data_IF_196012432285
#
_entry.id   IF_196012432285
#
_cell.length_a   1.000
_cell.length_b   1.000
_cell.length_c   1.000
_cell.angle_alpha   90.00
_cell.angle_beta   90.00
_cell.angle_gamma   90.00
#
_symmetry.space_group_name_H-M   'P 1'
#
loop_
_entity.id
_entity.type
_entity.pdbx_description
1 polymer ?
#
# COMPACT_ATOMS: atom_id res chain seq x y z
N UNK A 1 2.23 4.50 11.80
CA UNK A 1 1.06 4.51 12.59
C UNK A 1 0.67 3.24 13.45
N UNK A 2 -0.20 3.37 14.71
CA UNK A 2 -0.87 2.63 15.16
C UNK A 2 -1.82 2.11 14.95
N UNK A 3 -2.28 0.68 14.32
CA UNK A 3 -4.51 0.34 14.37
C UNK A 3 -4.52 -0.18 15.25
N UNK A 4 -5.36 0.12 16.37
CA UNK A 4 -6.53 -0.11 17.15
C UNK A 4 -8.38 -1.21 16.55
N UNK A 5 -7.68 -1.81 16.55
CA UNK A 5 -8.50 -3.63 16.06
C UNK A 5 -9.31 -3.84 17.50
N UNK A 6 -10.84 -3.85 17.64
CA UNK A 6 -11.63 -3.91 18.62
C UNK A 6 -12.11 -5.49 18.62
N UNK A 7 -11.02 -6.38 17.17
CA UNK A 7 -11.67 -7.59 17.78
C UNK A 7 -13.31 -7.44 16.65
N UNK A 8 -13.92 -8.51 17.78
CA UNK A 8 -15.80 -8.30 17.42
C UNK A 8 -15.98 -7.33 17.58
N UNK A 9 -16.17 -6.85 18.11
CA UNK A 9 -16.66 -5.65 18.96
C UNK A 9 -16.95 -4.10 18.26
N UNK A 10 -17.73 -3.18 18.18
CA UNK A 10 -17.86 -1.91 17.67
C UNK A 10 -16.59 -0.92 18.60
N UNK A 11 -15.82 -0.27 17.45
CA UNK A 11 -15.24 1.02 18.20
C UNK A 11 -15.95 1.56 19.36
N UNK A 12 -17.58 1.73 19.52
CA UNK A 12 -17.83 2.81 20.32
C UNK A 12 -18.32 1.90 21.50
N UNK A 13 -18.24 1.01 21.41
CA UNK A 13 -18.43 -0.23 22.90
C UNK A 13 -17.27 -0.99 23.62
N UNK A 14 -16.21 -1.18 22.52
CA UNK A 14 -14.94 -1.95 23.48
C UNK A 14 -14.91 -1.30 24.27
N UNK A 15 -13.91 -1.93 25.42
CA UNK A 15 -12.82 -1.42 26.15
C UNK A 15 -11.35 -1.99 26.16
N UNK A 16 -11.24 -3.03 25.13
CA UNK A 16 -10.10 -3.70 24.83
C UNK A 16 -9.73 -3.02 23.16
N UNK A 17 -8.55 -3.33 23.24
CA UNK A 17 -7.89 -2.77 21.48
C UNK A 17 -6.44 -4.21 21.79
N UNK A 18 -6.70 -4.77 20.63
CA UNK A 18 -5.02 -4.86 19.92
C UNK A 18 -4.58 -3.97 19.14
N UNK A 19 -3.70 -3.73 19.53
CA UNK A 19 -2.62 -3.12 18.67
C UNK A 19 -1.84 -3.13 17.79
N UNK A 20 -2.05 -2.77 16.76
CA UNK A 20 -0.75 -3.33 15.28
C UNK A 20 0.25 -2.80 14.26
N UNK A 21 0.45 -2.60 14.21
CA UNK A 21 1.77 -1.64 13.50
C UNK A 21 1.05 -1.48 11.67
N UNK A 22 1.19 -0.45 11.53
CA UNK A 22 0.46 -0.08 9.78
C UNK A 22 0.93 1.14 9.31
N UNK A 23 0.82 1.40 8.07
CA UNK A 23 1.13 2.10 7.12
C UNK A 23 1.57 1.43 5.84
N UNK A 24 1.19 1.62 4.30
CA UNK A 24 1.01 1.36 3.23
C UNK A 24 2.32 0.93 3.02
N UNK A 25 3.43 1.95 3.48
CA UNK A 25 5.23 1.47 2.49
C UNK A 25 5.40 0.76 3.67
N UNK A 26 5.44 0.72 5.16
CA UNK A 26 5.66 -0.13 6.14
C UNK A 26 4.79 -1.58 5.91
N UNK A 27 4.11 -1.44 5.68
CA UNK A 27 3.06 -2.96 5.26
C UNK A 27 4.33 -4.07 4.20
N UNK A 28 4.16 -2.82 3.05
CA UNK A 28 5.42 -3.46 1.91
C UNK A 28 6.82 -4.19 2.31
N UNK A 29 7.34 -2.97 3.09
CA UNK A 29 8.72 -3.72 3.69
C UNK A 29 8.62 -4.29 4.64
N UNK A 30 7.66 -4.55 5.13
CA UNK A 30 7.59 -5.82 6.48
C UNK A 30 7.19 -7.24 5.46
N UNK A 31 6.28 -6.84 4.82
CA UNK A 31 5.86 -8.04 3.77
C UNK A 31 7.09 -8.22 2.63
N UNK A 32 7.92 -7.71 1.91
CA UNK A 32 9.61 -7.52 1.85
C UNK A 32 10.41 -8.49 2.59
N UNK A 33 10.26 -7.99 3.91
CA UNK A 33 11.47 -8.46 5.12
C UNK A 33 10.62 -10.18 5.32
N UNK A 34 9.46 -10.44 5.94
CA UNK A 34 9.26 -11.31 6.82
C UNK A 34 8.77 -12.70 5.72
N UNK A 35 7.82 -12.00 4.69
CA UNK A 35 7.64 -13.48 4.19
C UNK A 35 8.76 -13.29 2.73
N UNK A 36 9.67 -12.66 2.41
CA UNK A 36 10.44 -12.82 1.09
C UNK A 36 12.03 -12.46 1.32
N UNK A 37 12.23 -12.68 2.48
CA UNK A 37 13.52 -12.11 3.03
C UNK A 37 14.44 -11.23 2.63
N UNK A 38 13.83 -10.47 2.03
CA UNK A 38 14.73 -9.04 1.44
C UNK A 38 15.47 -8.04 2.66
N UNK A 39 16.30 -7.13 2.37
CA UNK A 39 16.51 -6.34 3.29
C UNK A 39 16.08 -5.21 2.99
N UNK A 40 15.25 -4.72 3.85
CA UNK A 40 14.03 -3.27 3.94
C UNK A 40 14.52 -2.49 4.41
N UNK A 41 14.51 -1.01 4.45
CA UNK A 41 14.62 -0.17 5.41
C UNK A 41 12.87 0.88 5.12
N UNK A 42 12.77 1.75 6.28
CA UNK A 42 11.21 2.34 6.31
C UNK A 42 12.08 4.03 6.43
N UNK A 43 11.61 4.87 5.57
CA UNK A 43 12.30 6.41 6.15
C UNK A 43 10.43 7.10 6.67
N UNK A 44 10.54 7.51 7.62
CA UNK A 44 9.56 7.97 8.36
C UNK A 44 9.92 9.09 9.52
N UNK A 45 8.64 9.64 9.88
CA UNK A 45 8.96 10.64 10.69
C UNK A 45 8.14 10.03 12.13
N UNK A 46 8.51 10.47 13.54
CA UNK A 46 7.97 9.55 14.81
C UNK A 46 8.12 10.79 15.86
N UNK A 47 7.01 10.49 16.73
CA UNK A 47 7.18 11.90 17.49
C UNK A 47 7.96 11.19 18.80
N UNK A 48 8.77 11.92 19.41
CA UNK A 48 9.49 11.48 20.51
C UNK A 48 8.78 11.03 22.25
N UNK A 49 7.79 10.16 21.87
CA UNK A 49 6.85 9.55 22.98
C UNK A 49 7.28 8.00 23.20
N UNK A 50 6.52 7.30 24.30
CA UNK A 50 6.41 6.58 24.98
C UNK A 50 5.56 5.79 23.23
N UNK A 51 4.13 6.20 22.62
CA UNK A 51 3.61 5.93 21.45
C UNK A 51 4.33 5.83 20.53
N UNK A 52 5.64 6.87 20.61
CA UNK A 52 6.93 6.34 19.33
C UNK A 52 7.72 5.44 19.24
N UNK A 53 7.89 4.96 20.57
CA UNK A 53 8.69 3.76 21.12
C UNK A 53 7.82 2.74 20.83
N UNK A 54 6.37 2.83 21.09
CA UNK A 54 5.76 1.22 20.81
C UNK A 54 5.46 1.23 19.41
N UNK A 55 5.60 1.92 18.58
CA UNK A 55 5.95 2.07 17.05
C UNK A 55 7.19 1.28 17.03
N UNK A 56 8.06 2.42 17.31
CA UNK A 56 9.62 1.90 17.05
C UNK A 56 9.74 0.18 17.19
N UNK A 57 9.13 -0.13 18.04
CA UNK A 57 9.73 -1.66 19.04
C UNK A 57 8.23 -2.54 17.86
N UNK A 58 7.58 -2.26 17.11
CA UNK A 58 6.38 -3.08 16.33
C UNK A 58 7.21 -3.12 15.09
N UNK A 59 7.99 -1.98 14.59
CA UNK A 59 8.94 -1.83 13.32
C UNK A 59 10.30 -3.09 13.86
N UNK A 60 10.73 -3.32 14.72
CA UNK A 60 11.52 -3.75 14.84
C UNK A 60 11.62 -5.44 15.04
N UNK A 61 10.15 -5.59 15.39
CA UNK A 61 9.86 -6.89 15.75
C UNK A 61 9.36 -7.61 13.99
N UNK A 62 9.09 -6.57 13.01
CA UNK A 62 8.85 -6.77 11.70
C UNK A 62 10.19 -6.99 11.18
N UNK A 63 11.46 -6.88 11.35
CA UNK A 63 12.81 -6.80 11.37
C UNK A 63 12.94 -5.70 10.05
N UNK A 64 12.68 -4.74 10.39
CA UNK A 64 12.71 -3.72 9.16
C UNK A 64 13.85 -2.90 9.61
N UNK A 65 14.77 -2.22 9.00
CA UNK A 65 15.54 -1.05 9.33
C UNK A 65 14.86 -0.02 9.51
N UNK A 66 15.59 0.84 10.94
CA UNK A 66 14.72 1.88 11.32
C UNK A 66 16.07 2.68 11.65
N UNK A 67 16.89 2.79 10.74
CA UNK A 67 18.17 3.75 10.81
C UNK A 67 17.60 5.43 9.88
N UNK A 68 16.52 5.63 9.10
CA UNK A 68 16.00 6.56 8.45
C UNK A 68 14.60 6.85 9.38
N UNK A 69 14.51 6.53 10.46
CA UNK A 69 13.49 7.24 11.29
C UNK A 69 13.76 8.68 12.00
N UNK A 70 13.13 9.59 11.35
CA UNK A 70 13.30 11.02 12.20
C UNK A 70 12.70 10.74 13.14
N UNK A 71 13.54 11.16 14.55
CA UNK A 71 12.33 11.30 15.90
C UNK A 71 12.64 12.96 15.52
N UNK A 72 11.06 13.51 16.04
CA UNK A 72 10.54 14.79 16.37
C UNK A 72 10.32 14.68 17.85
N UNK A 73 10.84 16.06 18.13
CA UNK A 73 10.44 16.31 19.50
C UNK A 73 9.36 16.54 20.08
N UNK A 74 8.73 15.73 21.30
CA UNK A 74 7.13 16.04 21.40
C UNK A 74 7.47 16.76 22.79
N UNK A 75 5.78 18.15 22.29
CA UNK A 75 5.76 19.24 23.27
C UNK A 75 5.08 18.63 24.49
N UNK A 76 4.98 17.24 24.81
CA UNK A 76 4.30 16.84 26.19
C UNK A 76 2.43 16.35 25.91
N UNK A 77 2.06 17.06 25.01
CA UNK A 77 0.37 17.42 24.91
C UNK A 77 -0.16 16.86 23.64
N UNK A 78 0.87 17.22 22.34
CA UNK A 78 0.36 16.82 21.29
C UNK A 78 0.51 17.53 20.24
N UNK A 79 0.22 19.12 21.07
CA UNK A 79 -0.28 19.83 19.75
C UNK A 79 0.51 20.25 18.58
N UNK A 80 1.86 20.21 18.56
CA UNK A 80 2.64 20.34 17.18
C UNK A 80 2.81 19.39 16.99
N UNK A 81 2.81 17.89 17.14
CA UNK A 81 3.22 16.77 16.92
C UNK A 81 2.83 15.54 17.45
N UNK A 82 2.38 14.62 16.82
CA UNK A 82 1.93 13.13 17.30
C UNK A 82 2.33 12.39 16.56
N UNK A 83 2.12 10.69 17.01
CA UNK A 83 2.06 9.87 16.09
C UNK A 83 0.42 9.41 15.15
N UNK A 84 0.43 9.27 14.18
CA UNK A 84 -0.78 8.74 13.92
C UNK A 84 -1.81 7.45 14.18
N UNK A 85 -2.80 7.39 14.86
CA UNK A 85 -3.84 6.41 14.98
C UNK A 85 -5.15 6.08 14.04
N UNK A 86 -5.14 4.97 14.13
CA UNK A 86 -6.53 4.27 13.15
C UNK A 86 -6.97 3.12 13.75
N UNK A 87 -8.06 3.67 13.90
CA UNK A 87 -9.44 2.37 14.66
C UNK A 87 -10.28 1.83 13.34
N UNK A 88 -9.93 0.65 13.55
CA UNK A 88 -10.44 0.12 12.57
C UNK A 88 -11.62 -1.06 12.59
N UNK A 89 -12.54 -1.28 12.59
CA UNK A 89 -13.34 -2.15 12.81
C UNK A 89 -13.61 -3.11 11.44
N UNK A 90 -13.35 -4.49 11.82
CA UNK A 90 -13.58 -5.73 10.96
C UNK A 90 -15.09 -5.34 10.50
N UNK A 91 -15.34 -6.13 8.92
CA UNK A 91 -16.71 -5.77 8.32
C UNK A 91 -17.06 -7.47 8.87
N UNK A 92 -18.15 -7.65 8.98
CA UNK A 92 -18.85 -9.20 8.97
C UNK A 92 -20.19 -9.16 7.98
N UNK A 93 -20.23 -10.24 7.44
CA UNK A 93 -21.49 -10.63 7.11
C UNK A 93 -22.24 -9.15 5.79
N UNK A 94 -23.46 -8.72 6.15
CA UNK A 94 -23.59 -7.55 5.81
C UNK A 94 -23.02 -6.24 6.04
N UNK A 95 -22.50 -6.30 7.43
CA UNK A 95 -21.94 -5.46 8.11
C UNK A 95 -20.71 -4.91 6.89
N UNK A 96 -20.37 -3.34 6.86
CA UNK A 96 -19.52 -3.11 6.04
C UNK A 96 -17.97 -2.44 7.38
N UNK A 97 -16.85 -3.16 6.74
CA UNK A 97 -15.37 -2.52 7.95
C UNK A 97 -15.87 -0.94 7.91
N UNK A 98 -15.09 -0.43 9.23
CA UNK A 98 -15.54 1.03 9.05
C UNK A 98 -14.14 1.75 9.57
N UNK A 99 -13.58 2.62 9.69
CA UNK A 99 -12.25 3.12 10.22
C UNK A 99 -12.55 4.73 11.03
N UNK A 100 -11.95 4.95 11.66
CA UNK A 100 -11.65 6.72 12.07
C UNK A 100 -10.38 6.67 12.33
N UNK A 101 -9.36 7.74 11.05
CA UNK A 101 -8.62 7.38 11.60
C UNK A 101 -8.19 9.10 11.52
N UNK A 102 -6.98 9.05 13.06
CA UNK A 102 -6.64 10.25 13.26
C UNK A 102 -4.85 10.67 12.80
N UNK A 103 -4.88 11.24 11.57
CA UNK A 103 -3.74 11.85 10.77
C UNK A 103 -3.22 13.15 10.84
N UNK A 104 -3.91 14.06 11.00
CA UNK A 104 -3.51 15.14 11.45
C UNK A 104 -2.35 15.64 12.45
N UNK A 105 -1.56 16.47 11.92
CA UNK A 105 -0.27 17.27 13.77
C UNK A 105 0.37 16.22 12.85
N UNK A 106 0.52 14.52 12.98
CA UNK A 106 1.69 13.42 12.93
C UNK A 106 3.07 13.52 12.46
N UNK A 107 3.89 13.49 13.14
CA UNK A 107 5.51 13.52 12.70
C UNK A 107 5.60 13.61 10.87
N UNK A 108 5.11 12.22 10.58
CA UNK A 108 5.51 12.25 9.02
C UNK A 108 4.72 13.19 8.10
N UNK A 109 3.50 13.99 8.86
CA UNK A 109 2.57 14.81 8.30
C UNK A 109 3.40 15.99 7.35
N UNK A 110 4.33 16.01 8.55
CA UNK A 110 5.40 17.30 8.56
C UNK A 110 6.46 17.32 7.88
N UNK A 111 6.67 16.21 7.06
CA UNK A 111 8.06 16.21 6.51
C UNK A 111 8.18 17.14 5.56
N UNK A 112 8.66 17.60 5.32
CA UNK A 112 9.51 18.46 4.11
C UNK A 112 10.66 18.18 3.37
N UNK A 113 11.07 18.42 1.88
CA UNK A 113 12.00 18.24 1.21
C UNK A 113 13.15 18.89 2.06
N UNK A 114 14.31 17.87 1.59
CA UNK A 114 16.01 18.73 2.35
C UNK A 114 15.46 17.84 4.03
N UNK A 115 14.42 17.18 4.47
CA UNK A 115 14.62 16.63 5.52
C UNK A 115 15.34 15.21 5.83
N UNK A 116 15.12 14.56 4.81
CA UNK A 116 16.13 13.38 4.32
C UNK A 116 17.19 13.20 3.53
N UNK A 117 18.25 12.92 4.16
CA UNK A 117 19.39 12.15 3.09
C UNK A 117 18.90 11.45 1.97
N UNK A 118 18.18 11.24 0.97
CA UNK A 118 18.11 10.38 -0.34
C UNK A 118 19.42 9.79 -0.40
N UNK A 119 20.52 10.70 -0.92
CA UNK A 119 21.99 10.21 -1.47
C UNK A 119 22.08 9.02 -0.58
N UNK A 120 22.00 8.92 0.67
CA UNK A 120 23.04 8.04 1.44
C UNK A 120 21.95 6.60 1.45
N UNK A 121 20.63 6.91 1.27
CA UNK A 121 19.67 5.86 1.10
C UNK A 121 19.66 5.03 -0.44
N UNK A 122 19.74 5.87 -1.85
CA UNK A 122 19.60 5.21 -3.19
C UNK A 122 21.48 4.79 -3.47
N UNK A 123 22.44 5.92 -3.00
CA UNK A 123 23.58 5.71 -3.48
C UNK A 123 24.69 4.96 -2.37
N UNK A 124 24.54 5.37 -1.59
CA UNK A 124 25.66 4.66 -0.65
C UNK A 124 25.55 3.36 -0.25
N UNK A 125 23.55 3.05 0.39
CA UNK A 125 23.07 1.81 0.73
C UNK A 125 22.57 1.02 -0.58
N UNK A 126 22.94 1.53 -1.54
CA UNK A 126 22.19 0.90 -2.86
C UNK A 126 21.37 0.57 -2.66
N UNK A 127 20.13 0.87 -2.69
CA UNK A 127 18.58 0.93 -2.60
C UNK A 127 18.49 0.49 -4.18
N UNK A 128 17.75 -0.69 -4.41
CA UNK A 128 17.31 -1.28 -5.87
C UNK A 128 15.98 -1.12 -5.90
N UNK A 129 14.82 -0.51 -4.93
CA UNK A 129 13.74 -0.09 -4.78
C UNK A 129 13.68 0.86 -4.05
N UNK A 130 12.50 2.00 -4.36
CA UNK A 130 11.75 2.71 -4.12
C UNK A 130 10.49 2.50 -3.97
N UNK A 131 9.59 2.44 -2.55
CA UNK A 131 8.21 2.51 -2.39
C UNK A 131 7.46 3.04 -1.90
N UNK A 132 6.79 3.95 -2.65
CA UNK A 132 5.51 5.06 -1.97
C UNK A 132 4.38 4.69 -2.01
N UNK A 133 3.33 5.89 -1.27
CA UNK A 133 1.98 5.90 -2.02
C UNK A 133 1.63 7.39 -1.57
N UNK A 134 0.27 7.68 -2.37
CA UNK A 134 -0.79 8.09 -2.14
C UNK A 134 -1.55 8.64 -1.23
N UNK A 135 -1.47 7.81 0.10
CA UNK A 135 -1.83 8.30 1.16
C UNK A 135 -0.58 9.22 2.01
N UNK A 136 0.70 8.82 1.82
CA UNK A 136 1.77 9.72 2.20
C UNK A 136 1.53 11.23 1.38
N UNK A 137 1.56 11.03 0.07
CA UNK A 137 1.13 12.09 -0.45
C UNK A 137 0.11 13.31 -0.71
N UNK A 138 -0.79 12.39 0.17
CA UNK A 138 -2.13 13.06 0.42
C UNK A 138 -2.36 13.98 1.77
N UNK A 139 -1.39 13.77 2.73
CA UNK A 139 -0.88 13.66 4.38
C UNK A 139 -0.81 15.76 4.57
N UNK A 140 -0.20 16.18 3.44
CA UNK A 140 0.01 17.61 3.79
C UNK A 140 0.99 17.75 1.96
N UNK A 141 0.59 19.36 1.81
CA UNK A 141 1.40 19.89 0.61
C UNK A 141 2.96 19.75 0.40
N UNK A 142 3.71 19.79 1.67
CA UNK A 142 5.08 19.03 1.92
C UNK A 142 5.41 17.63 1.82
N UNK A 143 4.32 16.75 2.18
CA UNK A 143 4.73 15.58 1.87
C UNK A 143 4.52 14.72 0.33
N UNK A 144 3.56 15.52 -0.26
CA UNK A 144 3.55 15.58 -1.70
C UNK A 144 5.23 15.87 -2.83
N UNK A 145 5.33 17.12 -2.01
CA UNK A 145 6.92 17.79 -2.44
C UNK A 145 8.29 16.34 -2.34
N UNK A 146 8.32 16.56 -0.95
CA UNK A 146 9.09 15.22 -0.48
C UNK A 146 8.70 13.89 -1.09
N UNK A 147 7.91 13.61 -1.20
CA UNK A 147 7.84 12.12 -2.36
C UNK A 147 7.98 12.66 -3.32
N UNK A 148 7.98 13.56 -4.50
CA UNK A 148 8.69 13.97 -5.40
C UNK A 148 9.91 13.97 -5.03
N UNK A 149 10.59 14.88 -4.79
CA UNK A 149 12.01 15.06 -3.94
C UNK A 149 12.78 13.35 -4.07
N UNK A 150 11.91 12.52 -3.10
CA UNK A 150 12.45 10.94 -3.05
C UNK A 150 12.37 10.37 -4.38
N UNK A 151 11.16 10.40 -5.08
CA UNK A 151 11.54 9.84 -6.77
C UNK A 151 12.48 10.39 -7.57
N UNK A 152 12.58 11.79 -7.80
CA UNK A 152 13.73 12.45 -8.28
C UNK A 152 15.25 12.03 -7.93
N UNK A 153 15.29 11.91 -6.85
CA UNK A 153 16.79 11.13 -5.95
C UNK A 153 16.73 9.61 -6.38
N UNK A 154 15.80 8.84 -6.42
CA UNK A 154 16.11 7.12 -6.52
C UNK A 154 16.72 7.49 -8.29
N UNK A 155 15.47 7.75 -9.19
CA UNK A 155 15.33 8.30 -10.74
C UNK A 155 17.13 8.42 -10.63
N UNK A 156 17.89 9.35 -10.26
CA UNK A 156 18.97 9.87 -10.50
C UNK A 156 19.97 8.48 -10.30
N UNK A 157 19.73 8.19 -9.18
CA UNK A 157 20.85 6.81 -8.71
C UNK A 157 20.24 5.33 -9.02
N UNK A 158 19.42 5.29 -10.37
CA UNK A 158 18.84 4.18 -11.13
C UNK A 158 18.19 3.20 -10.32
N UNK A 159 17.55 4.03 -9.05
CA UNK A 159 16.58 2.64 -8.32
C UNK A 159 15.21 2.90 -9.22
N UNK A 160 14.74 1.64 -8.86
CA UNK A 160 13.75 1.41 -9.22
C UNK A 160 12.03 2.42 -8.23
N UNK A 161 11.33 3.17 -9.24
CA UNK A 161 10.05 3.86 -8.12
C UNK A 161 8.98 3.12 -8.37
N UNK A 162 8.03 2.52 -7.45
CA UNK A 162 6.82 2.14 -7.37
C UNK A 162 6.03 2.88 -6.81
N UNK A 163 4.31 3.24 -6.91
CA UNK A 163 3.94 4.00 -6.34
C UNK A 163 2.30 3.50 -6.38
N UNK A 164 1.80 3.51 -5.18
CA UNK A 164 0.38 3.00 -5.39
C UNK A 164 -0.35 3.80 -5.05
N UNK A 165 -1.07 4.39 -5.96
CA UNK A 165 -2.09 5.47 -5.92
C UNK A 165 -2.87 5.67 -4.76
N UNK A 166 -3.37 4.53 -4.19
CA UNK A 166 -4.37 4.16 -2.88
C UNK A 166 -5.04 5.43 -2.74
N UNK A 167 -6.08 6.15 -3.39
CA UNK A 167 -6.36 6.98 -2.86
C UNK A 167 -7.64 7.03 -1.91
N UNK A 168 -7.74 8.16 -1.16
CA UNK A 168 -8.39 8.10 -0.07
C UNK A 168 -8.97 9.66 0.18
N UNK A 169 -10.49 9.85 -0.22
CA UNK A 169 -11.12 11.20 -0.57
C UNK A 169 -11.31 11.31 0.42
N UNK A 170 -11.33 11.37 2.07
CA UNK A 170 -11.19 12.20 3.14
C UNK A 170 -9.67 12.85 3.23
N UNK A 171 -8.76 12.21 2.83
CA UNK A 171 -7.53 13.11 2.61
C UNK A 171 -7.48 14.25 1.78
N UNK A 172 -7.77 14.11 0.60
CA UNK A 172 -8.08 15.18 -0.37
C UNK A 172 -9.13 16.16 -0.19
N UNK A 173 -10.07 15.51 0.64
CA UNK A 173 -11.48 16.69 0.15
C UNK A 173 -11.55 17.73 1.10
N UNK A 174 -10.00 18.13 1.57
CA UNK A 174 -9.87 19.48 2.30
C UNK A 174 -8.45 19.94 1.77
N UNK A 175 -7.99 19.35 0.86
CA UNK A 175 -6.80 19.48 0.39
C UNK A 175 -7.01 19.97 -1.34
N UNK A 176 -8.01 20.27 -2.09
CA UNK A 176 -9.07 20.97 -3.31
C UNK A 176 -9.84 19.54 -4.04
N UNK A 177 -10.20 18.52 -3.18
CA UNK A 177 -10.84 17.79 -3.46
C UNK A 177 -9.92 16.60 -4.75
N UNK A 178 -11.12 16.00 -5.61
CA UNK A 178 -10.51 15.46 -6.52
C UNK A 178 -9.42 15.70 -8.12
N UNK A 179 -10.24 16.63 -8.04
CA UNK A 179 -8.88 17.59 -9.12
C UNK A 179 -8.08 17.70 -8.52
N UNK A 180 -7.43 18.13 -7.29
CA UNK A 180 -5.84 18.37 -6.53
C UNK A 180 -5.28 17.01 -6.80
N UNK A 181 -6.34 16.08 -6.31
CA UNK A 181 -6.02 14.57 -6.14
C UNK A 181 -4.88 14.41 -7.66
N UNK A 182 -6.02 14.44 -8.62
CA UNK A 182 -5.33 14.34 -9.56
C UNK A 182 -3.81 14.77 -10.54
N UNK A 183 -4.26 16.27 -10.05
CA UNK A 183 -2.92 16.66 -10.23
C UNK A 183 -1.66 16.77 -9.74
N UNK A 184 -2.07 16.44 -8.76
CA UNK A 184 -0.36 15.79 -7.65
C UNK A 184 -0.04 14.38 -8.21
N UNK A 185 -0.90 13.22 -8.51
CA UNK A 185 -0.95 11.21 -8.53
C UNK A 185 -0.20 12.05 -9.82
N UNK A 186 -0.71 12.52 -11.03
CA UNK A 186 0.12 13.01 -12.22
C UNK A 186 1.51 13.30 -12.23
N UNK A 187 1.50 14.30 -11.55
CA UNK A 187 2.95 15.20 -11.50
C UNK A 187 3.86 13.72 -10.98
N UNK A 188 3.37 12.93 -9.91
CA UNK A 188 4.26 11.94 -9.01
C UNK A 188 4.47 10.65 -9.99
N UNK A 189 3.53 10.62 -10.92
CA UNK A 189 3.38 9.42 -11.95
C UNK A 189 4.64 9.59 -13.03
N UNK A 190 4.78 10.94 -13.19
CA UNK A 190 5.36 10.89 -14.47
C UNK A 190 7.34 10.70 -14.05
N UNK A 191 7.20 10.15 -12.91
CA UNK A 191 8.79 9.80 -12.09
C UNK A 191 8.42 8.25 -11.21
N UNK A 192 7.13 7.68 -12.09
CA UNK A 192 7.25 6.26 -11.33
C UNK A 192 7.71 5.00 -12.39
N UNK A 193 8.17 4.41 -11.92
CA UNK A 193 8.15 3.00 -13.25
C UNK A 193 7.12 1.76 -12.93
N UNK A 194 7.03 1.62 -11.61
CA UNK A 194 5.65 0.46 -11.44
C UNK A 194 4.62 1.15 -11.16
N UNK A 195 3.44 1.35 -11.77
CA UNK A 195 2.36 2.00 -11.17
C UNK A 195 1.24 1.25 -10.47
N UNK A 196 0.72 0.97 -8.93
CA UNK A 196 -0.24 0.30 -8.53
C UNK A 196 -1.44 1.27 -8.49
N UNK A 197 -2.23 0.23 -8.22
CA UNK A 197 -3.96 0.86 -8.15
C UNK A 197 -5.21 0.07 -7.96
N UNK A 198 -5.85 0.59 -7.74
CA UNK A 198 -7.83 -0.12 -8.30
C UNK A 198 -8.26 0.61 -9.15
N UNK A 199 -9.89 0.11 -9.23
CA UNK A 199 -10.37 1.27 -10.18
C UNK A 199 -10.62 2.90 -9.86
N UNK A 200 -11.15 2.66 -8.70
CA UNK A 200 -10.71 3.89 -7.89
C UNK A 200 -10.08 5.23 -8.19
N UNK A 201 -8.65 4.23 -7.79
CA UNK A 201 -7.83 4.81 -8.28
C UNK A 201 -6.93 5.42 -9.01
N UNK A 202 -7.19 4.55 -10.33
CA UNK A 202 -7.15 4.98 -11.44
C UNK A 202 -8.03 6.30 -12.16
N UNK A 203 -8.89 6.22 -12.07
CA UNK A 203 -10.56 7.07 -12.12
C UNK A 203 -10.43 7.85 -11.45
N UNK A 204 -10.79 7.76 -10.38
CA UNK A 204 -11.09 9.45 -9.06
C UNK A 204 -9.30 9.94 -9.12
N UNK A 205 -8.61 9.12 -8.39
CA UNK A 205 -7.19 9.44 -8.28
C UNK A 205 -6.40 10.08 -8.81
N UNK A 206 -6.33 9.56 -10.64
CA UNK A 206 -5.65 10.00 -11.53
C UNK A 206 -6.20 10.73 -12.51
N UNK A 207 -7.59 10.42 -12.40
CA UNK A 207 -9.18 11.48 -13.16
C UNK A 207 -8.66 10.74 -14.99
N UNK A 208 -8.65 9.51 -14.82
CA UNK A 208 -8.95 8.75 -16.03
C UNK A 208 -10.32 8.31 -16.90
N UNK A 209 -11.07 8.15 -17.37
CA UNK A 209 -12.22 7.67 -18.08
C UNK A 209 -12.37 6.35 -18.45
N UNK A 210 -13.22 5.49 -17.90
CA UNK A 210 -13.38 4.67 -18.14
C UNK A 210 -14.90 4.39 -18.59
N UNK A 211 -14.95 3.94 -20.62
CA UNK A 211 -16.30 3.50 -20.70
C UNK A 211 -16.41 2.24 -20.23
N UNK A 212 -18.29 2.68 -19.50
CA UNK A 212 -18.94 1.42 -19.34
C UNK A 212 -18.69 1.71 -17.49
N UNK A 213 -18.17 2.90 -16.58
CA UNK A 213 -18.46 2.30 -15.37
C UNK A 213 -19.19 2.74 -14.64
N UNK A 214 -19.86 2.11 -14.03
CA UNK A 214 -20.98 2.43 -12.69
C UNK A 214 -20.38 3.43 -11.62
N UNK A 215 -21.24 3.84 -11.08
CA UNK A 215 -20.88 5.15 -9.73
C UNK A 215 -20.15 4.01 -8.56
N UNK A 216 -20.67 3.03 -8.96
CA UNK A 216 -20.18 1.85 -7.71
C UNK A 216 -18.92 1.12 -8.01
N UNK A 217 -18.44 1.42 -9.29
CA UNK A 217 -17.28 1.06 -9.54
C UNK A 217 -17.38 -0.37 -9.71
N UNK A 218 -18.60 -1.35 -10.13
CA UNK A 218 -19.17 -2.75 -9.94
C UNK A 218 -19.15 -3.04 -11.52
N UNK A 219 -18.56 -3.85 -11.85
CA UNK A 219 -18.28 -4.68 -13.38
C UNK A 219 -17.62 -3.64 -14.60
N UNK A 220 -16.44 -3.14 -14.52
CA UNK A 220 -15.36 -3.04 -14.95
C UNK A 220 -15.14 -4.46 -15.28
N UNK A 221 -15.02 -4.34 -16.40
CA UNK A 221 -14.97 -5.74 -17.57
C UNK A 221 -13.13 -5.56 -17.54
N UNK A 222 -12.46 -6.42 -18.15
CA UNK A 222 -11.11 -7.27 -18.36
C UNK A 222 -10.18 -6.10 -19.35
N UNK A 223 -11.48 -6.15 -20.65
CA UNK A 223 -10.79 -5.03 -21.58
C UNK A 223 -11.02 -3.44 -21.55
N UNK A 224 -12.05 -3.24 -20.39
CA UNK A 224 -12.15 -1.77 -19.58
C UNK A 224 -10.98 -1.95 -19.33
N UNK A 225 -10.54 -2.39 -18.47
CA UNK A 225 -9.06 -2.22 -17.79
C UNK A 225 -7.72 -2.17 -18.82
N UNK A 226 -8.03 -3.17 -19.69
CA UNK A 226 -6.62 -2.80 -20.30
C UNK A 226 -6.56 -1.61 -21.49
N UNK A 227 -8.04 -1.27 -21.76
CA UNK A 227 -7.85 0.33 -22.42
C UNK A 227 -7.12 1.05 -21.79
N UNK A 228 -7.92 1.52 -20.44
CA UNK A 228 -7.29 2.11 -19.54
C UNK A 228 -5.68 2.31 -19.46
N UNK A 229 -5.64 1.32 -18.93
CA UNK A 229 -3.85 1.01 -19.02
C UNK A 229 -2.93 0.70 -19.97
N UNK A 230 -3.42 1.24 -21.30
CA UNK A 230 -3.16 1.13 -22.86
C UNK A 230 -2.47 2.41 -22.88
N UNK A 231 -4.17 3.46 -22.29
CA UNK A 231 -3.94 4.98 -22.61
C UNK A 231 -2.99 5.73 -21.39
N UNK A 232 -3.22 4.85 -20.26
CA UNK A 232 -2.30 5.78 -19.20
C UNK A 232 -0.20 5.17 -19.41
N UNK A 233 -0.45 4.24 -20.00
CA UNK A 233 1.01 3.95 -20.26
C UNK A 233 1.47 5.25 -21.87
N UNK A 234 0.95 5.14 -22.93
CA UNK A 234 -0.09 6.10 -23.75
C UNK A 234 0.75 7.75 -23.16
N UNK A 235 0.06 7.82 -21.92
CA UNK A 235 0.53 9.14 -21.22
C UNK A 235 1.45 9.67 -20.41
N UNK A 236 2.03 8.39 -19.84
CA UNK A 236 3.19 8.09 -19.00
C UNK A 236 4.06 7.45 -19.66
N UNK A 237 4.99 7.32 -20.63
CA UNK A 237 5.54 6.61 -21.30
C UNK A 237 6.94 6.12 -20.49
N UNK A 238 7.20 6.71 -19.23
CA UNK A 238 8.04 6.41 -18.10
C UNK A 238 7.87 5.31 -17.13
N UNK A 239 6.22 5.02 -17.40
CA UNK A 239 5.67 3.69 -16.85
C UNK A 239 6.28 2.50 -17.23
N UNK A 240 6.62 1.36 -16.77
CA UNK A 240 6.79 0.44 -17.38
C UNK A 240 5.85 -0.93 -16.94
N UNK A 241 5.47 -1.10 -15.76
CA UNK A 241 4.52 -1.73 -15.37
C UNK A 241 3.14 -0.99 -14.79
N UNK A 242 2.12 -1.32 -15.31
CA UNK A 242 0.57 -0.58 -14.21
C UNK A 242 0.52 -2.19 -14.07
N UNK A 243 0.02 -2.13 -12.58
CA UNK A 243 -0.90 -3.72 -11.98
C UNK A 243 -1.87 -2.84 -11.56
N UNK A 244 -2.95 -3.91 -11.57
CA UNK A 244 -4.69 -3.30 -10.48
C UNK A 244 -4.86 -4.60 -10.34
N UNK A 245 -5.47 -4.41 -8.65
CA UNK A 245 -5.90 -5.60 -8.05
C UNK A 245 -7.36 -5.23 -7.85
N UNK A 246 -7.85 -6.56 -8.51
CA UNK A 246 -9.46 -7.05 -8.82
C UNK A 246 -10.07 -7.13 -7.53
N UNK A 247 -11.05 -6.95 -7.29
CA UNK A 247 -12.02 -7.58 -5.67
C UNK A 247 -13.19 -7.45 -6.39
N UNK A 248 -14.17 -8.34 -6.32
CA UNK A 248 -15.30 -8.44 -6.22
C UNK A 248 -16.27 -8.60 -4.60
N UNK A 249 -16.96 -7.80 -4.08
CA UNK A 249 -17.58 -8.08 -2.69
C UNK A 249 -18.92 -8.77 -3.35
N UNK A 250 -18.35 -9.91 -2.53
CA UNK A 250 -20.07 -10.66 -1.84
C UNK A 250 -20.66 -10.00 -0.80
N UNK A 251 -19.55 -10.17 0.10
CA UNK A 251 -20.03 -9.65 1.66
C UNK A 251 -18.88 -8.75 2.38
N UNK A 252 -18.99 -8.26 3.37
CA UNK A 252 -17.53 -7.64 4.52
C UNK A 252 -16.61 -9.01 4.47
N UNK A 253 -17.70 -9.53 4.88
CA UNK A 253 -16.12 -11.27 5.10
C UNK A 253 -16.31 -12.11 4.17
N UNK A 254 -16.81 -11.62 2.37
CA UNK A 254 -16.25 -12.78 1.68
C UNK A 254 -15.88 -11.70 -0.25
N UNK A 255 -14.91 -11.64 -0.39
CA UNK A 255 -14.45 -11.58 -1.79
C UNK A 255 -13.92 -12.56 -3.10
N UNK A 256 -13.91 -11.89 -4.07
CA UNK A 256 -13.35 -12.44 -5.19
C UNK A 256 -12.22 -11.50 -5.16
N UNK A 257 -11.25 -12.33 -5.36
CA UNK A 257 -10.10 -11.66 -5.29
C UNK A 257 -8.88 -12.02 -6.72
N UNK A 258 -7.82 -11.06 -7.70
CA UNK A 258 -7.46 -11.66 -8.18
C UNK A 258 -6.40 -10.24 -8.44
N UNK A 259 -5.68 -10.13 -9.29
CA UNK A 259 -5.07 -8.73 -10.34
C UNK A 259 -4.79 -9.17 -11.73
N UNK A 260 -4.37 -7.80 -12.27
CA UNK A 260 -3.98 -7.99 -13.79
C UNK A 260 -2.79 -7.16 -13.61
N UNK A 261 -1.98 -7.07 -15.28
CA UNK A 261 -0.85 -6.17 -15.33
C UNK A 261 -0.79 -6.04 -16.49
N UNK A 262 -0.32 -4.63 -16.66
CA UNK A 262 0.07 -4.43 -18.34
C UNK A 262 1.61 -4.29 -18.50
N UNK A 263 2.20 -5.30 -19.25
CA UNK A 263 3.56 -4.61 -19.40
C UNK A 263 4.11 -4.81 -20.48
N UNK A 264 5.09 -3.98 -21.29
CA UNK A 264 5.78 -3.88 -22.22
C UNK A 264 4.67 -4.62 -23.89
N UNK A 265 3.42 -3.84 -23.73
CA UNK A 265 2.28 -4.49 -24.97
C UNK A 265 1.66 -5.66 -24.08
N UNK A 266 1.95 -6.77 -23.10
CA UNK A 266 1.49 -7.56 -23.00
C UNK A 266 0.15 -7.62 -21.45
N UNK A 267 -0.95 -8.25 -21.77
CA UNK A 267 -1.38 -8.25 -20.29
C UNK A 267 -1.92 -9.77 -19.54
N UNK A 268 -1.45 -9.75 -18.69
CA UNK A 268 -1.46 -10.32 -17.67
C UNK A 268 -2.30 -10.32 -16.60
N UNK A 269 -3.30 -12.03 -16.33
CA UNK A 269 -4.11 -12.04 -15.36
C UNK A 269 -3.54 -12.87 -14.62
N UNK A 270 -3.76 -12.46 -13.29
CA UNK A 270 -3.59 -13.75 -12.38
C UNK A 270 -4.68 -14.74 -12.32
N UNK A 271 -4.64 -15.88 -11.45
CA UNK A 271 -5.72 -16.90 -11.11
C UNK A 271 -6.40 -15.81 -10.08
N UNK A 272 -8.00 -16.01 -10.64
CA UNK A 272 -9.16 -15.54 -9.60
C UNK A 272 -9.29 -16.05 -8.62
N UNK A 273 -9.27 -16.11 -7.14
CA UNK A 273 -9.67 -16.99 -6.23
C UNK A 273 -11.34 -16.19 -5.71
N UNK A 274 -12.37 -16.97 -6.10
CA UNK A 274 -13.84 -16.82 -5.92
C UNK A 274 -14.09 -17.42 -4.43
N UNK A 275 -15.05 -16.46 -4.04
CA UNK A 275 -15.33 -16.41 -2.57
C UNK A 275 -14.39 -16.70 -1.40
N UNK A 276 -13.33 -15.58 -1.59
CA UNK A 276 -12.32 -16.08 -0.56
C UNK A 276 -12.51 -15.12 1.08
N UNK A 277 -12.60 -16.22 2.05
CA UNK A 277 -13.24 -16.00 3.25
C UNK A 277 -11.97 -14.82 3.70
N UNK A 278 -12.56 -14.01 4.34
CA UNK A 278 -11.64 -12.51 4.57
C UNK A 278 -11.94 -12.54 6.71
N UNK A 279 -10.59 -12.66 6.79
CA UNK A 279 -10.59 -12.46 8.50
C UNK A 279 -10.39 -11.04 8.32
N UNK A 280 -9.65 -10.63 8.09
CA UNK A 280 -8.90 -9.04 7.68
C UNK A 280 -8.82 -8.20 6.63
N UNK A 281 -9.35 -7.42 5.86
CA UNK A 281 -9.36 -6.97 4.89
C UNK A 281 -7.80 -6.07 4.51
N UNK A 282 -7.43 -4.96 5.37
CA UNK A 282 -6.42 -4.39 5.62
C UNK A 282 -5.30 -5.19 5.40
N UNK A 283 -4.64 -4.21 4.73
CA UNK A 283 -2.78 -4.64 4.06
C UNK A 283 -2.83 -5.77 3.03
N UNK A 284 -4.06 -6.43 2.49
CA UNK A 284 -4.34 -7.08 1.29
C UNK A 284 -3.64 -6.09 0.27
N UNK A 285 -4.11 -5.32 -0.01
CA UNK A 285 -3.32 -4.40 -1.20
C UNK A 285 -1.47 -4.24 -0.83
N UNK A 286 -1.05 -3.44 0.25
CA UNK A 286 0.01 -3.51 0.57
C UNK A 286 0.67 -4.88 0.34
N UNK A 287 0.18 -5.73 0.71
CA UNK A 287 0.48 -7.88 0.55
C UNK A 287 0.80 -8.24 -0.80
N UNK A 288 -0.23 -7.56 -1.68
CA UNK A 288 0.41 -7.64 -2.86
C UNK A 288 1.18 -7.30 -3.49
N UNK A 289 1.39 -5.58 -3.66
CA UNK A 289 2.37 -4.77 -3.56
C UNK A 289 3.72 -5.06 -3.68
N UNK A 290 3.90 -5.89 -2.37
CA UNK A 290 5.35 -6.47 -1.82
C UNK A 290 5.40 -8.27 -2.61
N UNK A 291 4.64 -8.62 -2.73
CA UNK A 291 4.89 -9.98 -3.45
C UNK A 291 4.82 -9.44 -5.20
N UNK A 292 4.36 -8.78 -5.91
CA UNK A 292 4.41 -8.04 -7.11
C UNK A 292 6.16 -7.45 -6.80
N UNK A 293 6.89 -6.72 -6.21
CA UNK A 293 7.85 -6.39 -6.09
C UNK A 293 8.65 -7.31 -5.98
N UNK A 294 8.92 -8.31 -5.06
CA UNK A 294 9.82 -9.47 -4.84
C UNK A 294 9.74 -10.28 -6.32
N UNK A 295 8.60 -10.46 -6.83
CA UNK A 295 8.61 -11.14 -8.20
C UNK A 295 9.44 -9.94 -9.16
N UNK A 296 9.47 -9.38 -9.46
CA UNK A 296 10.19 -8.46 -9.90
C UNK A 296 11.56 -8.41 -10.13
N UNK A 297 11.85 -8.15 -8.52
CA UNK A 297 13.05 -8.02 -8.30
C UNK A 297 14.00 -9.43 -8.45
N UNK A 298 13.38 -10.47 -8.55
CA UNK A 298 13.70 -12.02 -8.67
C UNK A 298 14.20 -12.51 -10.21
N UNK A 299 13.63 -11.55 -11.20
CA UNK A 299 13.47 -11.75 -12.26
C UNK A 299 12.69 -12.89 -12.55
N UNK A 300 11.99 -13.18 -12.39
CA UNK A 300 11.10 -14.56 -12.63
C UNK A 300 9.69 -13.90 -13.48
N UNK A 301 10.07 -13.02 -14.30
CA UNK A 301 8.89 -12.62 -15.14
C UNK A 301 7.43 -12.23 -14.25
N UNK A 302 6.79 -11.14 -15.40
CA UNK A 302 5.74 -10.49 -14.59
C UNK A 302 4.67 -11.20 -14.34
N UNK A 303 4.17 -12.56 -15.52
CA UNK A 303 3.44 -13.34 -14.72
C UNK A 303 3.37 -14.27 -13.62
N UNK A 304 4.74 -14.18 -13.11
CA UNK A 304 4.84 -15.06 -12.16
C UNK A 304 4.66 -13.85 -10.74
N UNK A 305 5.20 -12.67 -10.90
CA UNK A 305 5.44 -11.49 -9.76
C UNK A 305 3.88 -10.68 -9.63
N UNK A 306 3.08 -11.05 -11.02
CA UNK A 306 1.38 -10.80 -10.79
C UNK A 306 1.15 -12.05 -9.63
N UNK A 307 1.01 -13.12 -9.94
CA UNK A 307 1.12 -14.10 -9.04
C UNK A 307 1.02 -14.49 -8.05
N UNK A 308 2.17 -13.93 -7.66
CA UNK A 308 2.93 -13.85 -6.38
C UNK A 308 2.03 -12.87 -5.64
N UNK A 309 2.15 -11.20 -6.27
CA UNK A 309 1.36 -10.11 -5.31
C UNK A 309 -0.41 -11.03 -4.80
N UNK A 310 -0.76 -11.70 -6.07
CA UNK A 310 -1.97 -11.83 -5.76
C UNK A 310 -2.25 -12.84 -4.88
N UNK A 311 -1.31 -14.27 -4.68
CA UNK A 311 -1.35 -15.02 -3.74
C UNK A 311 -1.36 -14.23 -2.60
N UNK A 312 -0.20 -13.72 -2.13
CA UNK A 312 0.41 -12.85 -1.02
C UNK A 312 -0.83 -12.01 -0.33
N UNK A 313 -1.75 -11.11 -1.15
CA UNK A 313 -2.28 -10.08 -1.09
C UNK A 313 -3.70 -10.90 -0.11
N UNK A 314 -3.81 -12.36 -0.71
CA UNK A 314 -5.19 -13.30 -0.31
C UNK A 314 -4.32 -13.78 0.95
N UNK A 315 -3.44 -14.43 1.43
CA UNK A 315 -3.01 -14.87 2.38
C UNK A 315 -3.04 -13.99 3.37
N UNK A 316 -2.87 -12.41 3.54
CA UNK A 316 -2.64 -11.61 4.42
C UNK A 316 -4.00 -11.28 4.45
N UNK A 317 -5.52 -11.55 4.21
CA UNK A 317 -6.53 -11.23 4.08
C UNK A 317 -7.38 -12.50 5.29
N UNK A 318 -6.32 -13.40 5.33
CA UNK A 318 -6.79 -14.72 5.92
C UNK A 318 -6.31 -14.59 7.49
N UNK A 319 -5.77 -13.46 7.98
CA UNK A 319 -4.77 -13.25 9.62
C UNK A 319 -5.03 -11.90 9.87
N UNK A 320 -5.17 -11.66 11.38
CA UNK A 320 -5.77 -10.11 11.51
C UNK A 320 -4.40 -9.21 11.53
N UNK A 321 -4.65 -7.88 11.87
CA UNK A 321 -3.99 -6.75 11.35
C UNK A 321 -3.78 -6.50 10.08
N UNK A 322 -2.59 -5.41 9.90
CA UNK A 322 -1.90 -4.74 8.44
C UNK A 322 -1.20 -5.36 7.87
N UNK A 323 -0.54 -6.41 8.55
CA UNK A 323 0.70 -6.98 7.72
C UNK A 323 0.86 -8.38 7.71
N UNK A 324 0.90 -9.18 6.56
CA UNK A 324 1.26 -10.63 5.92
C UNK A 324 2.02 -11.15 7.19
N UNK A 325 1.30 -12.34 8.05
CA UNK A 325 2.14 -13.48 8.61
C UNK A 325 2.26 -14.46 7.52
N UNK A 326 2.21 -14.55 6.31
CA UNK A 326 2.96 -15.79 5.35
C UNK A 326 4.13 -15.82 5.25
N UNK A 327 4.15 -17.09 4.54
CA UNK A 327 5.68 -17.43 4.43
C UNK A 327 5.84 -17.64 2.67
N UNK A 328 6.76 -17.36 1.83
CA UNK A 328 7.28 -17.97 1.25
C UNK A 328 6.78 -18.92 0.30
N UNK A 329 7.04 -19.79 1.30
CA UNK A 329 6.14 -21.06 0.78
C UNK A 329 4.70 -21.47 0.65
N UNK A 330 4.09 -20.65 1.63
CA UNK A 330 2.74 -20.72 1.46
C UNK A 330 2.33 -20.06 0.40
N UNK A 331 2.96 -19.00 0.14
CA UNK A 331 2.29 -17.98 -1.07
C UNK A 331 2.94 -18.81 -2.33
N UNK A 332 3.90 -19.81 -2.88
CA UNK A 332 4.43 -20.43 -3.69
C UNK A 332 3.32 -21.78 -3.40
N UNK A 333 2.61 -22.07 -2.87
CA UNK A 333 2.13 -23.06 -2.91
C UNK A 333 0.55 -22.71 -3.29
N UNK A 334 0.17 -21.60 -2.57
CA UNK A 334 -0.98 -21.09 -3.08
C UNK A 334 -0.87 -20.30 -4.39
N UNK A 335 -0.30 -20.10 -5.44
CA UNK A 335 0.21 -20.16 -6.85
C UNK A 335 -0.09 -21.43 -7.91
N UNK A 336 0.26 -22.25 -6.94
CA UNK A 336 0.15 -23.85 -7.68
C UNK A 336 -1.75 -23.84 -7.21
N UNK A 337 -2.23 -23.41 -6.74
CA UNK A 337 -3.97 -23.82 -6.60
C UNK A 337 -3.77 -24.96 -6.40
N UNK A 338 -2.98 -25.03 -5.12
CA UNK A 338 -3.23 -25.83 -3.67
C UNK A 338 -3.99 -25.92 -2.79
N UNK A 339 -4.95 -26.83 -2.42
CA UNK A 339 -6.09 -26.61 -1.56
C UNK A 339 -6.02 -26.54 0.25
N UNK A 340 -6.35 -25.64 1.25
CA UNK A 340 -6.03 -25.59 2.29
C UNK A 340 -5.89 -26.70 3.08
N UNK A 341 -5.40 -27.85 2.60
CA UNK A 341 -4.96 -29.13 3.57
C UNK A 341 -3.85 -28.99 4.55
N UNK A 342 -4.44 -29.54 5.26
CA UNK A 342 -3.37 -29.68 6.75
C UNK A 342 -1.93 -30.04 6.20
N UNK A 343 -0.77 -29.08 6.35
CA UNK A 343 0.29 -28.98 6.20
C UNK A 343 1.28 -29.77 7.85
N UNK A 344 1.98 -31.09 7.45
CA UNK A 344 2.41 -31.73 8.54
C UNK A 344 3.89 -31.55 8.43
#
# INVERSE_FOLDING_TARGET
>A
MLRFDPGDMRVETTRNFRVWEGGGEYNVARGLKRCFGLRTTVVTAIADNSIGRLIQDLIFQGGVDQSHIRWVPYDGVGRTVRNGLNFTERGFGIRAASGCSDRGNTAISQLEPGDINWDVIFEEEESRWFHTGGIFAALSRTTAETAREAMDAARRHGTIVSYDLNYRESLWKFMGGHRRAAAVNRSLVSKVDVLIGNEEDFTTGLGFEVEGLNSDFSNLSIDSYRKMMEQLLSEFPNVRIVAATLRNVKSASRNDWGAICYCDGNFYQSITRENLEIYDRIGGGDSFSSGLIFGLLSGRGEQWALECGAAHGALAMTTPGDTSMATLLEVEKLMKGHSARVVR
#
